data_IF_672650225690
#
_entry.id   IF_672650225690
#
_cell.length_a   1.000
_cell.length_b   1.000
_cell.length_c   1.000
_cell.angle_alpha   90.00
_cell.angle_beta   90.00
_cell.angle_gamma   90.00
#
_symmetry.space_group_name_H-M   'P 1'
#
loop_
_entity.id
_entity.type
_entity.pdbx_description
1 polymer ?
#
# COMPACT_ATOMS: atom_id res chain seq x y z
N UNK A 1 -1.36 -10.41 22.46
CA UNK A 1 -1.64 -11.73 22.19
C UNK A 1 -1.54 -11.83 20.54
N UNK A 2 -2.74 -11.71 19.89
CA UNK A 2 -2.87 -11.94 18.43
C UNK A 2 -1.33 -11.28 17.23
N UNK A 3 -0.73 -10.48 17.99
CA UNK A 3 0.17 -9.79 16.98
C UNK A 3 1.38 -10.47 16.90
N UNK A 4 1.85 -11.27 18.21
CA UNK A 4 2.67 -11.99 18.59
C UNK A 4 2.71 -13.75 17.45
N UNK A 5 1.47 -13.90 17.97
CA UNK A 5 0.94 -14.98 16.60
C UNK A 5 0.95 -14.72 15.44
N UNK A 6 0.85 -13.70 14.91
CA UNK A 6 1.13 -13.45 13.72
C UNK A 6 2.92 -13.18 13.14
N UNK A 7 3.26 -12.46 13.71
CA UNK A 7 5.05 -12.53 13.76
C UNK A 7 5.46 -13.88 13.70
N UNK A 8 5.18 -15.21 15.04
CA UNK A 8 5.25 -16.08 14.57
C UNK A 8 5.52 -17.27 13.79
N UNK A 9 4.00 -17.46 13.71
CA UNK A 9 3.40 -17.69 12.24
C UNK A 9 4.33 -17.04 10.92
N UNK A 10 4.84 -16.17 10.48
CA UNK A 10 5.54 -15.37 9.81
C UNK A 10 7.28 -16.29 9.98
N UNK A 11 7.90 -15.73 10.77
CA UNK A 11 8.81 -16.29 11.17
C UNK A 11 9.42 -18.05 10.85
N UNK A 12 8.03 -18.69 11.26
CA UNK A 12 7.90 -20.21 11.32
C UNK A 12 7.90 -20.59 9.83
N UNK A 13 7.32 -19.97 8.60
CA UNK A 13 7.02 -19.69 7.51
C UNK A 13 8.32 -19.66 6.24
N UNK A 14 9.04 -18.40 7.05
CA UNK A 14 10.21 -18.24 6.60
C UNK A 14 11.53 -19.38 6.87
N UNK A 15 11.52 -19.33 7.97
CA UNK A 15 12.45 -20.52 8.97
C UNK A 15 12.67 -21.99 7.78
N UNK A 16 11.01 -21.90 7.44
CA UNK A 16 10.96 -23.27 6.87
C UNK A 16 11.16 -23.52 5.64
N UNK A 17 10.72 -22.38 4.83
CA UNK A 17 11.70 -22.22 3.45
C UNK A 17 13.26 -21.89 3.50
N UNK A 18 13.69 -20.77 3.96
CA UNK A 18 15.33 -21.30 4.32
C UNK A 18 15.95 -22.51 4.95
N UNK A 19 15.14 -23.38 5.54
CA UNK A 19 15.60 -24.81 5.92
C UNK A 19 15.97 -25.56 4.28
N UNK A 20 14.50 -25.45 3.80
CA UNK A 20 14.38 -26.16 2.09
C UNK A 20 15.33 -25.40 1.30
N UNK A 21 15.83 -24.17 1.63
CA UNK A 21 16.52 -23.75 0.61
C UNK A 21 17.89 -24.39 0.05
N UNK A 22 18.84 -24.34 2.04
CA UNK A 22 19.82 -25.23 2.26
C UNK A 22 19.55 -26.44 1.73
N UNK A 23 18.24 -27.58 1.50
CA UNK A 23 18.86 -29.04 1.03
C UNK A 23 18.55 -28.79 -0.02
N UNK A 24 18.11 -27.67 -1.18
CA UNK A 24 18.08 -27.97 -2.36
C UNK A 24 19.39 -27.45 -2.87
N UNK A 25 20.22 -26.50 -2.40
CA UNK A 25 21.92 -26.17 -2.32
C UNK A 25 22.65 -27.83 -2.03
N UNK A 26 22.36 -27.96 -1.09
CA UNK A 26 23.42 -29.40 -0.94
C UNK A 26 23.04 -30.31 -1.81
N UNK A 27 21.89 -30.63 -2.82
CA UNK A 27 21.40 -31.68 -3.09
C UNK A 27 21.65 -31.38 -4.47
N UNK A 28 22.22 -29.85 -4.79
CA UNK A 28 22.80 -29.31 -6.16
C UNK A 28 24.42 -29.65 -6.18
N UNK A 29 25.09 -29.30 -4.64
CA UNK A 29 26.41 -29.28 -4.78
C UNK A 29 26.45 -31.14 -4.54
N UNK A 30 26.12 -31.87 -3.83
CA UNK A 30 26.05 -33.43 -3.45
C UNK A 30 25.67 -34.14 -4.29
N UNK A 31 25.82 -34.67 -5.43
CA UNK A 31 25.15 -35.57 -6.23
C UNK A 31 24.42 -37.03 -5.54
N UNK A 32 24.01 -36.99 -4.56
CA UNK A 32 23.85 -37.70 -3.52
C UNK A 32 22.11 -38.64 -3.81
N UNK A 33 22.23 -39.96 -4.47
CA UNK A 33 21.25 -40.65 -4.89
C UNK A 33 20.32 -41.16 -3.50
N UNK A 34 20.82 -40.93 -2.29
CA UNK A 34 19.83 -41.44 -1.39
C UNK A 34 18.79 -40.40 -0.83
N UNK A 35 18.99 -39.06 -1.87
CA UNK A 35 18.05 -37.70 -1.39
C UNK A 35 16.63 -38.57 -2.00
N UNK A 36 16.44 -38.43 -3.44
CA UNK A 36 14.88 -39.21 -3.97
C UNK A 36 13.61 -39.53 -2.84
N UNK A 37 14.00 -40.14 -1.93
CA UNK A 37 13.01 -40.41 -1.41
C UNK A 37 12.50 -39.36 -0.22
N UNK A 38 12.99 -37.86 -0.41
CA UNK A 38 12.80 -36.93 0.73
C UNK A 38 12.03 -35.75 -0.33
N UNK A 39 12.04 -36.04 -1.81
CA UNK A 39 11.34 -34.64 -3.02
C UNK A 39 9.84 -34.64 -1.86
N UNK A 40 9.07 -35.64 -2.01
CA UNK A 40 7.40 -36.13 -1.42
C UNK A 40 7.06 -34.91 0.16
N UNK A 41 7.99 -35.20 0.99
CA UNK A 41 8.55 -35.00 2.16
C UNK A 41 8.99 -32.94 2.09
N UNK A 42 9.80 -32.72 1.12
CA UNK A 42 10.09 -31.54 0.82
C UNK A 42 9.04 -30.84 -0.15
N UNK A 43 8.51 -30.91 -0.93
CA UNK A 43 7.44 -30.66 -1.90
C UNK A 43 6.09 -29.98 -0.85
N UNK A 44 6.05 -30.87 0.46
CA UNK A 44 5.00 -30.77 1.36
C UNK A 44 5.39 -29.78 2.31
N UNK A 45 7.02 -29.94 2.85
CA UNK A 45 7.07 -28.66 3.71
C UNK A 45 7.01 -27.59 3.14
N UNK A 46 7.24 -27.29 1.66
CA UNK A 46 7.48 -26.04 0.89
C UNK A 46 5.88 -25.41 0.87
N UNK A 47 5.00 -26.30 0.61
CA UNK A 47 3.42 -25.86 0.78
C UNK A 47 2.86 -25.78 2.23
N UNK A 48 3.45 -25.86 3.33
CA UNK A 48 3.44 -25.94 4.41
C UNK A 48 3.98 -24.49 4.90
N UNK A 49 5.13 -24.02 4.41
CA UNK A 49 5.77 -22.86 4.58
C UNK A 49 5.13 -21.95 3.62
N UNK A 50 4.70 -21.89 2.83
CA UNK A 50 3.96 -21.25 2.00
C UNK A 50 2.62 -20.69 2.65
N UNK A 51 1.99 -21.95 3.35
CA UNK A 51 0.57 -22.07 3.85
C UNK A 51 0.56 -21.09 5.28
N UNK A 52 1.75 -21.17 6.43
CA UNK A 52 2.03 -20.39 7.01
C UNK A 52 2.44 -18.81 6.99
N UNK A 53 3.10 -18.60 5.69
CA UNK A 53 3.25 -16.86 5.29
C UNK A 53 2.09 -16.62 4.88
N UNK A 54 0.62 -17.16 3.99
CA UNK A 54 -0.20 -16.71 3.62
C UNK A 54 -0.83 -16.35 4.59
N UNK A 55 -1.55 -17.44 5.70
CA UNK A 55 -2.35 -17.46 6.72
C UNK A 55 -1.82 -16.03 8.08
N UNK A 56 -0.20 -15.56 8.30
CA UNK A 56 0.39 -15.10 8.60
C UNK A 56 -0.16 -13.45 8.00
N UNK A 57 -0.07 -13.55 6.88
CA UNK A 57 -0.23 -12.45 5.65
C UNK A 57 -1.80 -12.03 6.01
N UNK A 58 -2.42 -12.62 5.69
CA UNK A 58 -3.94 -13.10 5.59
C UNK A 58 -4.22 -12.07 6.97
N UNK A 59 -4.09 -12.64 8.00
CA UNK A 59 -4.43 -12.03 9.62
C UNK A 59 -4.27 -10.73 9.68
N UNK A 60 -2.73 -10.18 9.23
CA UNK A 60 -1.94 -9.15 8.97
C UNK A 60 -3.08 -8.12 8.14
N UNK A 61 -3.35 -8.50 6.76
CA UNK A 61 -4.42 -8.00 5.81
C UNK A 61 -5.39 -7.52 6.60
N UNK A 62 -6.18 -8.67 7.24
CA UNK A 62 -7.40 -8.51 7.93
C UNK A 62 -7.22 -6.92 9.04
N UNK A 63 -6.28 -7.01 9.82
CA UNK A 63 -6.05 -5.37 10.38
C UNK A 63 -5.62 -4.55 9.14
N UNK A 64 -5.23 -4.82 8.22
CA UNK A 64 -4.41 -3.88 7.67
C UNK A 64 -5.86 -2.93 6.71
N UNK A 65 -6.91 -4.04 6.49
CA UNK A 65 -8.22 -3.78 6.15
C UNK A 65 -8.78 -2.82 7.44
N UNK A 66 -8.89 -3.26 8.31
CA UNK A 66 -9.58 -2.10 9.41
C UNK A 66 -8.57 -0.81 9.70
N UNK A 67 -7.34 -1.37 9.61
CA UNK A 67 -6.44 0.19 9.71
C UNK A 67 -6.75 1.11 8.54
N UNK A 68 -6.91 0.51 7.28
CA UNK A 68 -8.06 1.36 6.32
C UNK A 68 -8.75 1.48 6.32
N UNK A 69 -9.39 1.29 6.79
CA UNK A 69 -10.95 1.33 7.25
C UNK A 69 -10.79 2.60 7.88
N UNK A 70 -10.04 2.22 8.69
CA UNK A 70 -10.35 3.52 9.74
C UNK A 70 -9.41 5.14 9.13
N UNK A 71 -8.32 4.53 8.05
CA UNK A 71 -7.54 5.90 7.91
C UNK A 71 -8.75 6.30 6.43
N UNK A 72 -9.41 5.31 5.70
CA UNK A 72 -10.09 5.53 4.40
C UNK A 72 -11.61 4.98 4.80
N UNK A 73 -12.19 5.38 6.31
CA UNK A 73 -13.62 6.03 6.59
C UNK A 73 -12.75 7.58 6.30
N UNK A 74 -13.98 8.03 4.99
CA UNK A 74 -13.73 9.05 4.69
C UNK A 74 -13.48 10.25 5.99
N UNK A 75 -12.70 11.28 6.01
CA UNK A 75 -12.09 11.79 7.34
C UNK A 75 -13.57 12.70 7.59
N UNK A 76 -14.38 11.67 8.38
CA UNK A 76 -16.07 11.60 8.52
C UNK A 76 -16.05 13.05 8.21
N UNK A 77 -17.28 12.96 7.34
CA UNK A 77 -17.51 14.81 7.17
C UNK A 77 -17.66 15.56 8.24
N UNK A 78 -18.30 15.33 9.49
CA UNK A 78 -17.68 15.64 10.71
C UNK A 78 -16.76 15.83 11.14
N UNK A 79 -15.35 15.86 10.84
CA UNK A 79 -14.17 16.41 10.56
C UNK A 79 -14.04 17.72 9.85
N UNK A 80 -13.96 17.01 8.70
CA UNK A 80 -14.02 18.47 7.47
C UNK A 80 -14.92 19.74 8.14
N UNK A 81 -16.20 19.00 8.52
CA UNK A 81 -17.24 20.16 8.58
C UNK A 81 -16.91 20.75 10.29
N UNK A 82 -16.39 19.94 10.76
CA UNK A 82 -16.05 20.58 12.11
C UNK A 82 -14.63 21.75 11.80
N UNK A 83 -13.94 21.41 11.05
CA UNK A 83 -12.48 22.44 10.30
C UNK A 83 -12.98 23.29 9.85
N UNK A 84 -13.88 23.07 8.98
CA UNK A 84 -14.73 24.24 8.16
C UNK A 84 -15.86 25.13 9.08
N UNK A 85 -16.42 24.60 9.97
CA UNK A 85 -17.02 25.26 11.06
C UNK A 85 -15.96 26.12 11.84
N UNK A 86 -15.16 25.54 12.21
CA UNK A 86 -14.33 26.41 13.18
C UNK A 86 -13.78 27.55 12.29
N UNK A 87 -13.07 27.47 11.06
CA UNK A 87 -12.55 28.60 9.93
C UNK A 87 -13.56 29.28 9.94
N UNK A 88 -14.61 28.62 10.19
CA UNK A 88 -15.95 30.10 10.02
C UNK A 88 -16.35 30.72 11.15
N UNK A 89 -15.99 29.97 12.76
CA UNK A 89 -16.23 30.54 13.53
C UNK A 89 -14.82 31.72 13.94
N UNK A 90 -13.98 31.08 13.68
CA UNK A 90 -12.46 32.35 13.87
C UNK A 90 -12.67 33.20 12.93
N UNK A 91 -13.09 33.20 11.88
CA UNK A 91 -13.53 33.73 10.43
C UNK A 91 -14.23 35.19 11.00
N UNK A 92 -15.54 34.57 11.26
CA UNK A 92 -16.59 35.63 12.19
C UNK A 92 -16.21 36.10 13.37
N UNK A 93 -14.99 35.60 14.30
CA UNK A 93 -14.49 36.30 15.66
C UNK A 93 -13.59 37.49 14.81
N UNK A 94 -13.29 37.12 13.72
CA UNK A 94 -12.03 38.10 13.29
C UNK A 94 -12.64 39.21 12.28
N UNK A 95 -13.69 39.15 12.07
CA UNK A 95 -14.04 39.60 10.69
C UNK A 95 -13.44 39.86 9.49
N UNK A 96 -12.74 38.67 9.09
CA UNK A 96 -11.89 38.69 7.91
C UNK A 96 -12.74 37.76 6.57
N UNK A 97 -13.07 38.44 5.82
CA UNK A 97 -13.84 38.12 4.38
C UNK A 97 -13.35 37.61 3.75
N UNK A 98 -12.22 36.59 3.58
CA UNK A 98 -11.48 35.72 2.82
C UNK A 98 -12.28 34.66 1.85
N UNK A 99 -13.35 33.89 2.79
CA UNK A 99 -13.91 32.54 2.52
C UNK A 99 -15.46 33.01 1.96
N UNK A 100 -15.19 33.76 0.53
CA UNK A 100 -16.65 34.12 0.07
C UNK A 100 -16.42 32.84 -1.21
N UNK A 101 -17.79 32.47 -2.07
CA UNK A 101 -17.78 31.61 -1.83
C UNK A 101 -17.07 31.11 -3.48
N UNK A 102 -16.34 32.19 -4.51
CA UNK A 102 -15.69 32.01 -4.92
C UNK A 102 -14.07 31.39 -4.81
N UNK A 103 -13.74 31.82 -3.80
CA UNK A 103 -12.75 31.16 -2.87
C UNK A 103 -12.83 29.51 -2.19
N UNK A 104 -13.89 29.20 -2.33
CA UNK A 104 -14.21 28.06 -1.25
C UNK A 104 -14.50 27.19 -3.01
N UNK A 105 -14.63 27.74 -4.10
CA UNK A 105 -15.05 26.92 -5.33
C UNK A 105 -12.99 26.85 -5.55
N UNK A 106 -12.48 27.67 -5.58
CA UNK A 106 -11.16 27.84 -5.92
C UNK A 106 -10.07 26.93 -4.96
N UNK A 107 -10.36 26.87 -3.68
CA UNK A 107 -9.78 25.67 -3.27
C UNK A 107 -10.14 24.12 -3.54
N UNK A 108 -11.06 24.36 -3.89
CA UNK A 108 -11.85 22.72 -4.47
C UNK A 108 -11.10 22.36 -5.68
N UNK A 109 -10.91 23.62 -7.00
CA UNK A 109 -10.76 23.44 -8.12
C UNK A 109 -8.55 22.91 -7.60
N UNK A 110 -8.01 23.69 -6.96
CA UNK A 110 -6.79 22.86 -6.60
C UNK A 110 -7.13 22.07 -5.71
N UNK A 111 -7.86 21.31 -4.94
CA UNK A 111 -7.44 19.87 -4.83
C UNK A 111 -7.65 19.08 -5.29
N UNK A 112 -8.57 19.79 -6.84
CA UNK A 112 -9.45 17.90 -7.42
C UNK A 112 -8.05 18.39 -8.73
N UNK A 113 -7.20 19.74 -8.60
CA UNK A 113 -5.99 19.08 -9.91
C UNK A 113 -4.67 18.50 -9.34
N UNK A 114 -4.56 18.55 -7.99
CA UNK A 114 -3.79 17.91 -7.14
C UNK A 114 -3.50 16.50 -6.77
N UNK A 115 -5.42 15.98 -7.00
CA UNK A 115 -5.79 14.66 -7.02
C UNK A 115 -5.47 14.33 -8.33
N UNK A 116 -5.84 14.98 -9.38
CA UNK A 116 -5.25 14.30 -11.07
C UNK A 116 -4.03 14.17 -10.70
N UNK A 117 -3.38 15.43 -10.33
CA UNK A 117 -1.82 15.08 -10.69
C UNK A 117 -0.84 13.78 -10.01
N UNK A 118 -1.07 13.23 -8.45
CA UNK A 118 -1.09 12.40 -8.13
C UNK A 118 -1.88 11.06 -8.44
N UNK A 119 -2.46 11.04 -9.31
CA UNK A 119 -2.99 10.00 -9.79
C UNK A 119 -2.37 9.70 -11.55
N UNK A 120 -2.21 10.59 -11.80
CA UNK A 120 -1.21 10.38 -13.40
C UNK A 120 0.29 10.10 -13.07
N UNK A 121 0.79 10.88 -11.60
CA UNK A 121 1.95 10.34 -11.41
C UNK A 121 2.32 8.71 -10.98
N UNK A 122 1.17 8.17 -10.51
CA UNK A 122 0.99 6.24 -10.30
C UNK A 122 0.79 5.85 -11.41
N UNK A 123 -0.20 6.84 -12.46
CA UNK A 123 -0.39 5.93 -13.48
C UNK A 123 1.14 5.80 -14.33
N UNK A 124 1.98 6.87 -14.75
CA UNK A 124 2.85 7.38 -15.22
C UNK A 124 4.28 6.43 -14.85
N UNK A 125 4.31 5.72 -13.37
CA UNK A 125 4.94 5.19 -12.34
C UNK A 125 4.86 3.66 -12.46
N UNK A 126 3.72 3.25 -12.82
CA UNK A 126 3.40 2.21 -13.29
C UNK A 126 3.73 1.60 -14.87
N UNK A 127 3.41 2.57 -15.72
CA UNK A 127 3.87 2.40 -16.59
C UNK A 127 5.30 2.15 -17.13
N UNK A 128 5.61 3.01 -16.22
CA UNK A 128 7.31 3.01 -16.59
C UNK A 128 7.90 1.76 -16.42
N UNK A 129 7.29 1.61 -15.28
CA UNK A 129 7.78 -0.34 -14.84
C UNK A 129 7.33 -1.24 -15.39
N UNK A 130 6.33 -1.12 -16.27
CA UNK A 130 5.64 -2.20 -17.53
C UNK A 130 6.14 -2.27 -18.38
N UNK A 131 6.45 -1.41 -18.97
CA UNK A 131 7.30 -0.82 -20.25
C UNK A 131 9.09 -0.94 -20.57
N UNK A 132 9.10 -0.34 -19.06
CA UNK A 132 10.90 -0.70 -19.43
C UNK A 132 11.63 -2.06 -19.38
N UNK A 133 11.62 -3.14 -20.19
CA UNK A 133 12.27 -3.38 -20.15
C UNK A 133 14.14 -3.79 -20.03
N UNK A 134 14.51 -2.35 -21.08
CA UNK A 134 15.70 -2.39 -21.23
C UNK A 134 16.30 -1.01 -20.83
N UNK A 135 16.10 0.04 -20.17
CA UNK A 135 16.28 1.46 -20.19
C UNK A 135 16.32 1.78 -18.71
N UNK A 136 16.29 0.64 -17.62
CA UNK A 136 16.20 0.88 -16.26
C UNK A 136 17.69 1.55 -16.31
N UNK A 137 18.13 3.49 -15.97
CA UNK A 137 18.72 3.65 -15.16
C UNK A 137 18.49 3.50 -13.61
N UNK A 138 17.65 3.78 -12.95
CA UNK A 138 17.29 3.63 -11.72
C UNK A 138 15.48 3.33 -11.04
N UNK A 139 15.51 2.21 -11.32
CA UNK A 139 14.24 1.02 -10.66
C UNK A 139 13.56 1.92 -9.17
N UNK A 140 14.69 2.43 -8.59
CA UNK A 140 14.31 3.15 -6.98
C UNK A 140 13.53 4.13 -7.60
N UNK A 141 13.59 5.36 -8.44
CA UNK A 141 12.63 6.03 -8.62
C UNK A 141 11.44 6.37 -8.94
N UNK A 142 11.27 5.46 -10.08
CA UNK A 142 9.45 4.57 -10.28
C UNK A 142 9.32 4.03 -8.99
N UNK A 143 9.97 3.08 -8.16
CA UNK A 143 9.07 2.80 -6.61
C UNK A 143 8.85 4.45 -5.82
N UNK A 144 9.43 4.51 -5.54
CA UNK A 144 9.38 6.13 -4.88
C UNK A 144 8.21 6.75 -5.46
N UNK A 145 7.99 7.32 -6.90
CA UNK A 145 6.60 7.61 -7.82
C UNK A 145 5.70 7.11 -7.10
N UNK A 146 5.67 5.59 -7.32
CA UNK A 146 4.06 5.07 -6.77
C UNK A 146 4.25 5.22 -5.68
N UNK A 147 5.02 5.49 -4.36
CA UNK A 147 4.54 5.69 -3.02
C UNK A 147 4.37 6.96 -2.88
N UNK A 148 4.89 8.12 -3.64
CA UNK A 148 4.60 9.71 -3.44
C UNK A 148 2.79 9.51 -4.02
N UNK A 149 2.55 8.91 -5.39
CA UNK A 149 1.49 8.79 -5.93
C UNK A 149 0.37 8.14 -5.01
N UNK A 150 0.94 7.01 -4.33
CA UNK A 150 -0.31 6.26 -3.49
C UNK A 150 -0.65 7.08 -2.11
N UNK A 151 0.28 7.76 -1.43
CA UNK A 151 0.44 8.97 -0.38
C UNK A 151 -1.01 9.98 -0.96
N UNK A 152 -0.20 10.81 -1.97
CA UNK A 152 -0.76 11.59 -2.62
C UNK A 152 -2.50 11.61 -2.81
N UNK A 153 -2.70 10.15 -3.91
CA UNK A 153 -4.08 9.91 -3.82
C UNK A 153 -5.15 9.60 -2.44
N UNK A 154 -4.38 9.29 -1.65
CA UNK A 154 -5.35 8.83 0.04
C UNK A 154 -4.92 10.30 0.32
N UNK A 155 -4.26 11.12 0.04
CA UNK A 155 -4.74 12.45 0.87
C UNK A 155 -5.61 13.53 0.16
N UNK A 156 -5.47 13.15 -1.07
CA UNK A 156 -6.28 14.33 -1.68
C UNK A 156 -7.29 13.49 -2.57
N UNK A 157 -7.60 11.90 -2.46
CA UNK A 157 -8.45 11.16 -3.12
C UNK A 157 -8.32 10.59 -4.52
N UNK A 158 -8.52 9.37 -4.94
CA UNK A 158 -8.56 8.75 -6.02
C UNK A 158 -9.57 9.60 -7.14
N UNK A 159 -10.48 9.66 -6.70
CA UNK A 159 -11.65 10.09 -7.63
C UNK A 159 -11.84 11.44 -7.73
N UNK A 160 -11.12 12.54 -6.40
CA UNK A 160 -11.82 13.90 -6.36
C UNK A 160 -11.70 14.45 -7.67
N UNK A 161 -10.86 14.05 -8.74
CA UNK A 161 -10.62 14.89 -9.84
C UNK A 161 -11.77 14.84 -11.34
N UNK A 162 -12.84 13.07 -11.00
CA UNK A 162 -13.36 13.29 -11.57
C UNK A 162 -14.54 13.36 -12.31
N UNK A 163 -14.85 14.45 -11.24
CA UNK A 163 -16.08 15.04 -12.04
C UNK A 163 -15.93 16.72 -13.14
N UNK A 164 -14.86 17.11 -13.01
CA UNK A 164 -14.50 18.26 -13.84
C UNK A 164 -13.82 17.34 -15.12
N UNK A 165 -13.83 15.83 -15.64
CA UNK A 165 -13.62 15.43 -16.38
C UNK A 165 -14.31 14.23 -16.79
N UNK A 166 -15.46 14.31 -16.72
CA UNK A 166 -16.92 13.91 -17.01
C UNK A 166 -17.49 14.74 -17.67
#
# INVERSE_FOLDING_TARGET
MKYGLVLILIIIGILTLLRLRGIYLKKKIYNTTEMKNQDFLNQIRLILGFSYIFLGIGILFNYLIYFMMWILDPLPDRVAFFLINKIVEIQNSLNLDFLTPDSLNLINLIFNFLSFLFFFELLLSVWYMLHSYKLINNPKVAFLGIISGLIGCILFGFTAFMPYFL
#
